data_IF_494764301703
#
_entry.id   IF_494764301703
#
_cell.length_a   1.000
_cell.length_b   1.000
_cell.length_c   1.000
_cell.angle_alpha   90.00
_cell.angle_beta   90.00
_cell.angle_gamma   90.00
#
_symmetry.space_group_name_H-M   'P 1'
#
loop_
_entity.id
_entity.type
_entity.pdbx_description
1 polymer ?
#
# COMPACT_ATOMS: atom_id res chain seq x y z
N UNK A 1 -25.05 53.85 -36.34
CA UNK A 1 -25.53 54.16 -34.78
C UNK A 1 -26.02 52.95 -34.49
N UNK A 2 -24.89 52.30 -34.05
CA UNK A 2 -24.44 51.13 -33.48
C UNK A 2 -24.26 51.19 -32.06
N UNK A 3 -25.34 51.08 -30.74
CA UNK A 3 -25.17 50.94 -29.29
C UNK A 3 -24.24 49.88 -28.92
N UNK A 4 -23.42 50.17 -28.09
CA UNK A 4 -22.46 49.30 -27.28
C UNK A 4 -22.89 49.14 -25.97
N UNK A 5 -22.98 47.97 -25.80
CA UNK A 5 -23.60 47.08 -24.74
C UNK A 5 -22.54 46.66 -23.99
N UNK A 6 -22.13 47.37 -22.84
CA UNK A 6 -21.10 47.06 -21.86
C UNK A 6 -21.52 45.88 -21.07
N UNK A 7 -20.54 44.80 -21.00
CA UNK A 7 -21.23 43.74 -20.08
C UNK A 7 -20.05 43.66 -19.65
N UNK A 8 -20.11 44.17 -18.17
CA UNK A 8 -19.94 44.01 -16.66
C UNK A 8 -19.23 42.73 -16.60
N UNK A 9 -18.15 42.84 -16.11
CA UNK A 9 -17.62 41.18 -15.68
C UNK A 9 -18.09 41.02 -13.97
N UNK A 10 -18.20 40.07 -13.52
CA UNK A 10 -18.15 39.84 -12.46
C UNK A 10 -16.87 39.78 -11.55
N UNK A 11 -16.99 40.04 -10.31
CA UNK A 11 -16.17 40.13 -8.94
C UNK A 11 -15.72 39.11 -8.41
N UNK A 12 -14.17 39.08 -8.59
CA UNK A 12 -13.40 37.27 -8.03
C UNK A 12 -13.72 37.19 -6.71
N UNK A 13 -14.59 38.33 -6.08
CA UNK A 13 -13.86 38.02 -4.26
C UNK A 13 -15.59 36.95 -3.79
N UNK A 14 -16.09 36.47 -4.42
CA UNK A 14 -16.64 34.99 -3.83
C UNK A 14 -16.16 33.77 -3.81
N UNK A 15 -15.28 32.85 -3.13
CA UNK A 15 -14.91 31.88 -2.94
C UNK A 15 -16.06 31.15 -2.11
N UNK A 16 -16.62 29.93 -3.04
CA UNK A 16 -17.69 29.20 -1.94
C UNK A 16 -17.18 28.17 -1.09
N UNK A 17 -17.88 28.12 -0.02
CA UNK A 17 -16.87 27.74 1.30
C UNK A 17 -16.96 26.30 0.65
N UNK A 18 -15.59 25.36 0.61
CA UNK A 18 -15.35 23.75 0.70
C UNK A 18 -15.42 23.52 2.07
N UNK A 19 -16.81 22.99 2.48
CA UNK A 19 -16.68 21.71 3.65
C UNK A 19 -16.25 20.45 3.07
N UNK A 20 -14.98 20.43 3.94
CA UNK A 20 -14.26 19.21 4.26
C UNK A 20 -14.95 18.21 5.01
N UNK A 21 -14.71 16.95 3.80
CA UNK A 21 -15.87 15.73 4.53
C UNK A 21 -15.23 15.43 5.96
N UNK A 22 -16.03 15.54 6.96
CA UNK A 22 -15.63 15.21 8.15
C UNK A 22 -15.16 14.01 8.04
N UNK A 23 -14.39 13.16 9.20
CA UNK A 23 -14.37 11.83 9.40
C UNK A 23 -15.22 10.75 9.49
N UNK A 24 -16.16 11.01 10.36
CA UNK A 24 -17.75 10.68 10.60
C UNK A 24 -18.17 10.34 9.03
N UNK A 25 -18.28 10.42 8.16
CA UNK A 25 -18.89 10.28 6.91
C UNK A 25 -17.58 8.65 6.19
N UNK A 26 -17.51 8.12 6.85
CA UNK A 26 -16.28 6.75 6.66
C UNK A 26 -17.34 5.87 7.32
N UNK A 27 -17.80 6.20 8.63
CA UNK A 27 -18.83 5.11 9.32
C UNK A 27 -20.02 4.58 8.54
N UNK A 28 -20.56 5.48 7.95
CA UNK A 28 -22.61 5.28 7.83
C UNK A 28 -22.12 4.58 6.29
N UNK A 29 -20.88 4.75 5.38
CA UNK A 29 -21.02 4.16 4.40
C UNK A 29 -20.64 2.14 4.26
N UNK A 30 -20.27 1.85 5.81
CA UNK A 30 -19.90 0.80 5.85
C UNK A 30 -21.10 0.38 6.18
N UNK A 31 -21.79 0.70 7.06
CA UNK A 31 -23.44 0.26 7.84
C UNK A 31 -24.20 0.42 6.58
N UNK A 32 -24.71 0.75 5.86
CA UNK A 32 -25.32 0.88 4.91
C UNK A 32 -25.36 -0.48 3.81
N UNK A 33 -24.06 -0.76 3.83
CA UNK A 33 -23.79 -2.00 2.96
C UNK A 33 -24.28 -3.38 3.44
N UNK A 34 -24.55 -3.79 4.66
CA UNK A 34 -25.02 -4.36 5.47
C UNK A 34 -25.89 -4.93 5.24
N UNK A 35 -27.15 -4.11 5.12
CA UNK A 35 -28.62 -4.51 5.61
C UNK A 35 -29.14 -4.59 4.49
N UNK A 36 -28.52 -4.97 2.94
CA UNK A 36 -29.45 -5.16 1.41
C UNK A 36 -29.27 -6.74 1.03
N UNK A 37 -28.07 -7.58 1.60
CA UNK A 37 -27.92 -8.81 1.21
C UNK A 37 -28.29 -10.05 1.35
N UNK A 38 -28.40 -10.46 1.20
CA UNK A 38 -28.52 -12.21 1.43
C UNK A 38 -27.30 -12.91 1.94
N UNK A 39 -27.77 -13.69 3.31
CA UNK A 39 -26.53 -13.81 4.09
C UNK A 39 -26.82 -15.39 4.02
N UNK A 40 -25.96 -16.52 3.93
CA UNK A 40 -26.01 -17.70 3.99
C UNK A 40 -23.82 -18.44 4.85
N UNK A 41 -24.83 -18.10 5.98
CA UNK A 41 -23.54 -18.00 6.68
C UNK A 41 -22.62 -16.72 6.72
N UNK A 42 -21.09 -17.29 6.29
CA UNK A 42 -20.24 -16.56 5.38
C UNK A 42 -20.45 -15.69 4.21
N UNK A 43 -21.39 -16.65 3.34
CA UNK A 43 -21.92 -16.41 1.81
C UNK A 43 -22.51 -15.20 1.64
N UNK A 44 -22.20 -14.28 0.89
CA UNK A 44 -22.32 -13.04 0.60
C UNK A 44 -23.13 -12.95 -1.09
N UNK A 45 -24.42 -13.22 -1.21
CA UNK A 45 -24.36 -13.17 -2.65
C UNK A 45 -25.21 -11.87 -3.44
N UNK A 46 -24.94 -11.62 -4.74
CA UNK A 46 -25.75 -10.76 -5.19
C UNK A 46 -25.98 -11.09 -6.45
N UNK A 47 -27.18 -11.12 -6.98
CA UNK A 47 -27.27 -11.03 -8.43
C UNK A 47 -26.52 -10.33 -9.22
N UNK A 48 -26.34 -10.25 -11.09
CA UNK A 48 -25.85 -9.33 -11.93
C UNK A 48 -26.26 -8.34 -11.58
N UNK A 49 -27.66 -7.95 -11.95
CA UNK A 49 -28.31 -6.40 -11.64
C UNK A 49 -27.48 -5.83 -10.41
N UNK A 50 -28.00 -6.58 -9.41
CA UNK A 50 -27.67 -6.03 -8.20
C UNK A 50 -26.42 -5.96 -7.87
N UNK A 51 -25.31 -6.53 -8.47
CA UNK A 51 -24.23 -6.26 -8.44
C UNK A 51 -23.85 -5.28 -9.11
N UNK A 52 -24.13 -4.71 -10.41
CA UNK A 52 -24.04 -3.62 -11.19
C UNK A 52 -24.66 -2.12 -10.70
N UNK A 53 -25.43 -2.26 -9.82
CA UNK A 53 -26.03 -1.60 -9.27
C UNK A 53 -25.20 -0.97 -7.76
N UNK A 54 -24.55 -2.05 -7.15
CA UNK A 54 -24.22 -1.69 -6.04
C UNK A 54 -22.49 -0.25 -6.06
N UNK A 55 -22.69 0.31 -5.51
CA UNK A 55 -21.47 1.38 -5.42
C UNK A 55 -20.67 0.82 -4.48
N UNK A 56 -19.58 0.36 -5.22
CA UNK A 56 -18.15 -0.57 -4.38
C UNK A 56 -17.87 0.93 -3.72
N UNK A 57 -17.16 1.52 -2.98
CA UNK A 57 -15.72 2.33 -2.40
C UNK A 57 -14.70 2.04 -3.50
N UNK A 58 -14.27 2.82 -4.20
CA UNK A 58 -13.11 2.40 -4.81
C UNK A 58 -11.74 2.24 -3.50
N UNK A 59 -10.98 1.52 -3.84
CA UNK A 59 -9.48 1.61 -3.34
C UNK A 59 -9.01 3.04 -3.21
N UNK A 60 -8.38 3.46 -2.34
CA UNK A 60 -7.53 4.33 -2.73
C UNK A 60 -6.35 3.82 -3.57
N UNK A 61 -5.46 4.67 -4.36
CA UNK A 61 -4.77 4.30 -4.73
C UNK A 61 -3.35 4.98 -4.40
N UNK A 62 -2.33 4.24 -4.54
CA UNK A 62 -1.33 5.32 -3.76
C UNK A 62 -0.11 5.32 -4.92
N UNK A 63 0.13 3.99 -5.64
CA UNK A 63 0.41 4.67 -7.67
C UNK A 63 -0.38 5.04 -8.53
N UNK A 64 -0.72 5.45 -9.14
CA UNK A 64 -1.86 5.94 -9.78
C UNK A 64 -1.10 4.44 -11.23
N UNK A 65 -2.60 3.64 -11.37
CA UNK A 65 -2.25 2.26 -12.44
C UNK A 65 -0.90 1.47 -11.74
N UNK A 66 -0.77 1.48 -11.30
CA UNK A 66 0.19 0.42 -10.64
C UNK A 66 0.24 0.01 -9.31
N UNK A 67 -0.25 0.76 -8.05
CA UNK A 67 0.24 0.21 -6.43
C UNK A 67 -1.77 0.82 -5.53
N UNK A 68 -2.50 0.27 -6.23
CA UNK A 68 -4.00 0.83 -5.06
C UNK A 68 -3.56 0.22 -3.72
N UNK A 69 -4.13 0.40 -2.77
CA UNK A 69 -4.58 -0.36 -1.90
C UNK A 69 -4.70 -2.17 -1.59
N UNK A 70 -3.80 -2.47 -0.64
CA UNK A 70 -4.06 -4.06 -1.25
C UNK A 70 -2.27 -4.66 -0.76
N UNK A 71 -2.60 -6.11 -0.38
CA UNK A 71 -1.39 -6.80 -0.33
C UNK A 71 -0.65 -6.89 -1.48
N UNK A 72 0.29 -7.13 -2.15
CA UNK A 72 1.39 -7.32 -3.54
C UNK A 72 2.60 -8.19 -3.08
N UNK A 73 3.02 -8.78 -4.03
CA UNK A 73 4.45 -9.67 -3.57
C UNK A 73 5.33 -9.14 -5.01
N UNK A 74 6.23 -8.34 -4.80
CA UNK A 74 7.20 -8.29 -5.49
C UNK A 74 8.53 -9.24 -5.52
N UNK A 75 8.48 -10.55 -6.21
CA UNK A 75 9.23 -12.16 -6.39
C UNK A 75 9.98 -11.78 -7.80
N UNK A 76 11.29 -12.34 -7.08
CA UNK A 76 12.41 -12.61 -8.49
C UNK A 76 13.41 -13.09 -7.56
N UNK A 77 14.55 -12.98 -8.65
CA UNK A 77 15.75 -13.59 -7.99
C UNK A 77 16.74 -13.07 -7.41
N UNK A 78 17.53 -13.13 -6.08
CA UNK A 78 18.64 -12.49 -5.76
C UNK A 78 19.48 -11.68 -6.39
N UNK A 79 19.97 -10.48 -5.77
CA UNK A 79 20.34 -9.47 -6.56
C UNK A 79 19.55 -8.77 -7.93
N UNK A 80 19.02 -8.50 -8.29
CA UNK A 80 18.43 -8.43 -9.39
C UNK A 80 17.83 -6.62 -8.77
N UNK A 81 17.95 -6.39 -7.90
CA UNK A 81 17.54 -4.90 -7.66
C UNK A 81 16.44 -4.80 -6.98
N UNK A 82 15.56 -5.30 -6.54
CA UNK A 82 14.54 -5.46 -5.85
C UNK A 82 14.65 -4.70 -4.87
N UNK A 83 15.16 -4.86 -3.65
CA UNK A 83 15.21 -3.79 -2.61
C UNK A 83 15.78 -2.28 -3.26
N UNK A 84 16.76 -1.98 -4.32
CA UNK A 84 16.53 -0.77 -4.41
C UNK A 84 15.85 -0.39 -5.27
N UNK A 85 14.91 -1.19 -5.84
CA UNK A 85 13.72 -0.50 -6.90
C UNK A 85 12.62 -0.09 -5.35
N UNK A 86 12.10 -0.85 -4.51
CA UNK A 86 11.33 -0.33 -3.29
C UNK A 86 11.81 0.44 -2.69
N UNK A 87 12.97 0.86 -2.17
CA UNK A 87 13.33 2.11 -1.78
C UNK A 87 13.25 3.27 -2.09
N UNK A 88 13.39 3.31 -3.67
CA UNK A 88 13.00 4.20 -4.81
C UNK A 88 11.37 5.02 -4.48
N UNK A 89 10.43 3.42 -4.40
CA UNK A 89 9.30 3.65 -4.73
C UNK A 89 8.64 4.54 -3.00
N UNK A 90 9.56 4.21 -2.20
CA UNK A 90 9.12 4.23 -1.09
C UNK A 90 8.96 5.72 -0.64
N UNK A 91 10.46 6.06 -1.22
CA UNK A 91 11.43 7.91 -1.24
C UNK A 91 9.99 8.62 -2.37
N UNK A 92 9.81 8.28 -3.41
CA UNK A 92 8.59 8.40 -4.23
C UNK A 92 7.38 9.04 -3.64
N UNK A 93 7.03 7.68 -3.11
CA UNK A 93 5.34 7.83 -2.69
C UNK A 93 5.50 9.07 -1.27
N UNK A 94 6.81 8.85 -0.30
CA UNK A 94 7.04 9.78 0.71
C UNK A 94 7.40 11.20 0.58
N UNK A 95 7.40 11.74 -0.95
CA UNK A 95 7.32 13.11 -1.52
C UNK A 95 6.57 13.54 -2.16
N UNK A 96 5.52 12.48 -2.59
CA UNK A 96 4.50 12.54 -3.73
C UNK A 96 4.91 12.93 -4.49
N UNK A 97 6.12 12.42 -5.39
CA UNK A 97 6.58 12.41 -6.53
C UNK A 97 6.31 11.30 -7.32
N UNK A 98 6.37 11.17 -8.59
CA UNK A 98 6.13 10.08 -9.74
C UNK A 98 6.66 8.97 -9.20
N UNK A 99 6.59 8.04 -9.50
CA UNK A 99 7.34 6.83 -9.56
C UNK A 99 7.07 6.09 -10.90
N UNK A 100 8.43 5.89 -11.16
CA UNK A 100 8.76 5.14 -12.97
C UNK A 100 7.80 6.30 -13.91
N UNK A 101 7.10 7.41 -13.63
CA UNK A 101 6.33 7.97 -14.43
C UNK A 101 4.47 8.13 -14.25
N UNK A 102 4.58 7.01 -13.12
CA UNK A 102 2.90 7.23 -12.53
C UNK A 102 2.71 8.06 -11.45
N UNK A 103 1.53 8.60 -11.43
CA UNK A 103 1.35 10.00 -10.33
C UNK A 103 1.60 9.28 -9.13
N UNK A 104 2.09 9.67 -7.67
CA UNK A 104 2.51 9.34 -6.64
C UNK A 104 1.24 9.80 -5.20
N UNK A 105 0.63 9.45 -4.88
CA UNK A 105 0.02 9.69 -3.55
C UNK A 105 0.73 9.81 -2.35
N UNK A 106 1.12 11.02 -1.89
CA UNK A 106 2.09 11.49 -0.87
C UNK A 106 1.46 10.94 0.42
N UNK A 107 2.34 10.17 1.26
CA UNK A 107 2.05 9.54 2.37
C UNK A 107 2.60 9.27 3.04
N UNK A 108 2.74 8.96 4.53
CA UNK A 108 3.68 8.29 5.12
C UNK A 108 4.39 6.57 4.66
N UNK A 109 5.36 6.24 4.88
CA UNK A 109 6.12 4.90 4.16
C UNK A 109 6.84 3.82 5.08
N UNK A 110 6.31 3.14 5.99
CA UNK A 110 6.75 2.19 6.42
C UNK A 110 7.77 1.68 5.86
N UNK A 111 9.01 1.30 5.96
CA UNK A 111 10.25 0.34 5.18
C UNK A 111 10.65 -0.38 5.89
N UNK A 112 10.55 -1.86 6.17
CA UNK A 112 11.12 -3.10 6.68
C UNK A 112 11.75 -3.44 6.06
N UNK A 113 13.38 -3.00 6.09
CA UNK A 113 14.75 -3.49 5.52
C UNK A 113 15.28 -4.70 6.27
N UNK A 114 14.53 -5.79 6.55
CA UNK A 114 15.18 -6.41 7.47
C UNK A 114 16.18 -7.38 7.22
N UNK A 115 16.92 -7.24 6.12
CA UNK A 115 18.09 -7.88 5.11
C UNK A 115 18.90 -6.52 4.84
N UNK A 116 18.83 -5.67 5.46
CA UNK A 116 19.57 -4.59 5.26
C UNK A 116 20.53 -3.46 6.52
N UNK A 117 21.45 -3.27 6.63
CA UNK A 117 21.45 -2.17 7.65
C UNK A 117 21.60 -0.57 7.36
N UNK A 118 21.35 -0.23 8.60
CA UNK A 118 20.97 1.79 7.83
C UNK A 118 21.98 2.33 7.46
N UNK A 119 23.40 2.17 7.74
CA UNK A 119 24.64 2.10 7.26
C UNK A 119 24.25 2.45 5.59
N UNK A 120 23.73 0.95 5.27
CA UNK A 120 23.31 0.67 3.87
C UNK A 120 22.56 1.01 3.23
N UNK A 121 21.18 1.64 3.82
CA UNK A 121 20.03 2.26 3.45
C UNK A 121 20.74 3.95 2.99
N UNK A 122 21.20 4.11 4.38
CA UNK A 122 21.78 5.43 4.16
C UNK A 122 22.56 6.31 3.17
N UNK A 123 23.43 5.17 2.52
CA UNK A 123 24.36 4.98 1.31
C UNK A 123 23.45 5.02 -0.11
N UNK A 124 22.67 4.15 0.00
CA UNK A 124 21.60 3.52 -0.85
C UNK A 124 20.95 5.12 -1.47
N UNK A 125 20.15 5.88 -0.46
CA UNK A 125 19.30 7.46 0.00
C UNK A 125 20.15 8.50 -0.65
N UNK A 126 21.47 8.42 -0.16
CA UNK A 126 22.35 9.24 -0.34
C UNK A 126 22.80 9.52 -2.02
N UNK A 127 22.57 8.01 -2.53
CA UNK A 127 22.46 8.04 -4.77
C UNK A 127 21.66 8.03 -4.98
N UNK A 128 20.58 8.25 -4.08
CA UNK A 128 19.25 8.33 -5.35
C UNK A 128 18.36 10.08 -4.98
N UNK A 129 18.82 10.61 -3.74
CA UNK A 129 18.05 11.82 -3.32
C UNK A 129 19.38 12.78 -2.67
N UNK A 130 18.74 14.70 -2.82
CA UNK A 130 19.83 14.88 -2.06
C UNK A 130 18.47 15.70 -0.94
N UNK A 131 17.07 15.43 -1.24
CA UNK A 131 15.91 16.03 -0.18
C UNK A 131 15.74 14.88 0.84
N UNK A 132 15.85 15.32 1.81
CA UNK A 132 14.67 14.42 2.91
C UNK A 132 13.02 13.98 2.93
N UNK A 133 12.56 13.27 2.96
CA UNK A 133 11.60 12.85 3.39
C UNK A 133 11.22 12.39 5.16
N UNK A 134 10.54 13.32 5.78
CA UNK A 134 9.98 12.77 7.54
C UNK A 134 9.17 11.83 7.15
N UNK A 135 8.37 11.61 5.91
CA UNK A 135 7.52 10.86 6.01
C UNK A 135 7.77 9.31 5.05
N UNK A 136 9.34 9.21 5.44
CA UNK A 136 10.20 7.72 5.09
C UNK A 136 10.62 7.02 6.11
N UNK A 137 9.77 6.93 7.13
CA UNK A 137 10.12 5.48 7.95
C UNK A 137 10.42 4.22 7.80
N UNK A 138 11.86 3.79 8.36
CA UNK A 138 13.03 2.98 8.19
C UNK A 138 13.15 1.80 9.73
N UNK A 139 12.75 0.78 9.45
CA UNK A 139 13.49 -0.03 10.43
C UNK A 139 14.16 -1.38 9.90
N UNK A 140 15.07 -1.74 9.99
CA UNK A 140 16.29 -3.09 10.07
C UNK A 140 15.25 -4.37 10.49
N UNK A 141 14.59 -3.74 12.02
CA UNK A 141 14.30 -4.83 12.59
C UNK A 141 12.81 -4.49 13.13
N UNK A 142 12.38 -5.86 12.70
CA UNK A 142 10.57 -6.58 13.06
C UNK A 142 10.56 -7.67 13.66
N UNK A 143 9.52 -7.53 14.62
CA UNK A 143 9.08 -9.39 14.55
C UNK A 143 8.65 -10.05 13.64
N UNK A 144 8.41 -11.29 14.41
CA UNK A 144 7.60 -12.27 13.25
C UNK A 144 6.08 -12.75 13.01
N UNK A 145 5.22 -12.65 12.10
CA UNK A 145 3.84 -13.00 12.38
C UNK A 145 3.40 -13.84 13.20
N UNK A 146 4.09 -15.06 14.03
CA UNK A 146 3.88 -15.51 15.10
C UNK A 146 4.46 -14.91 16.32
N UNK A 147 5.16 -14.04 16.23
CA UNK A 147 5.11 -12.67 17.48
C UNK A 147 4.35 -11.17 17.46
N UNK A 148 5.01 -10.29 17.15
CA UNK A 148 4.15 -9.04 18.04
C UNK A 148 4.11 -8.53 16.41
N UNK A 149 4.98 -8.48 14.88
CA UNK A 149 4.49 -7.91 13.79
C UNK A 149 3.26 -7.01 14.02
N UNK A 150 1.66 -7.95 13.60
CA UNK A 150 1.05 -7.07 13.44
C UNK A 150 0.50 -5.87 14.77
N UNK A 151 0.65 -6.61 15.69
CA UNK A 151 0.87 -5.14 16.46
C UNK A 151 1.65 -4.27 16.87
N UNK A 152 2.75 -4.59 16.47
CA UNK A 152 3.79 -3.53 16.06
C UNK A 152 3.63 -2.33 14.67
N UNK A 153 2.82 -3.21 13.96
CA UNK A 153 2.14 -2.38 12.65
C UNK A 153 0.67 -1.45 13.14
N UNK A 154 0.41 -2.33 13.90
CA UNK A 154 -1.10 -1.26 14.33
C UNK A 154 -0.75 -0.57 15.20
N UNK A 155 0.40 -0.07 15.50
CA UNK A 155 0.86 0.52 16.63
C UNK A 155 1.62 1.69 16.11
N UNK A 156 2.21 1.20 15.05
CA UNK A 156 2.75 2.29 13.99
C UNK A 156 2.07 3.12 13.19
N UNK A 157 0.90 2.33 12.82
CA UNK A 157 -0.43 3.22 11.98
C UNK A 157 -1.23 3.96 13.25
N UNK A 158 -1.56 3.81 14.54
CA UNK A 158 -1.58 4.85 15.29
C UNK A 158 -0.65 6.24 15.27
N UNK A 159 0.40 5.89 15.41
CA UNK A 159 1.50 6.81 16.06
C UNK A 159 1.64 8.05 14.57
N UNK A 160 1.43 7.22 13.37
CA UNK A 160 1.28 7.99 11.84
C UNK A 160 0.26 7.36 11.11
N UNK A 161 -0.95 8.55 11.19
CA UNK A 161 -1.89 7.70 10.62
C UNK A 161 -2.18 8.17 9.11
N UNK A 162 -1.59 8.57 9.10
CA UNK A 162 -1.06 9.23 7.22
C UNK A 162 0.16 7.91 6.55
N UNK A 163 -0.07 7.22 6.95
CA UNK A 163 0.65 6.24 6.26
C UNK A 163 -0.31 5.49 5.37
N UNK A 164 0.21 5.44 4.12
CA UNK A 164 -0.27 4.61 2.86
C UNK A 164 0.54 3.66 2.22
N UNK A 165 1.58 3.01 2.41
CA UNK A 165 2.23 2.31 2.19
C UNK A 165 3.34 1.07 3.29
N UNK A 166 3.15 0.53 3.66
CA UNK A 166 4.37 -0.50 4.02
C UNK A 166 5.11 -1.69 3.48
N UNK A 167 6.34 -1.31 2.92
CA UNK A 167 7.18 -2.47 2.29
C UNK A 167 8.12 -3.50 3.42
N UNK A 168 7.67 -4.37 3.00
CA UNK A 168 8.58 -5.61 4.04
C UNK A 168 9.73 -6.38 3.02
N UNK A 169 10.65 -6.31 3.27
CA UNK A 169 12.03 -6.91 2.19
C UNK A 169 12.65 -7.75 3.43
N UNK A 170 12.55 -9.31 3.57
CA UNK A 170 11.67 -9.34 3.08
C UNK A 170 10.75 -10.44 3.61
N UNK A 171 9.98 -10.89 2.97
CA UNK A 171 8.89 -11.80 3.26
C UNK A 171 9.65 -13.31 4.25
N UNK A 172 10.34 -13.75 3.84
CA UNK A 172 11.04 -14.64 4.35
C UNK A 172 11.49 -14.00 5.94
N UNK A 173 11.81 -12.98 6.18
CA UNK A 173 12.38 -12.65 7.60
C UNK A 173 10.83 -12.43 8.73
N UNK A 174 10.25 -12.43 7.96
CA UNK A 174 8.88 -12.10 9.23
C UNK A 174 7.90 -13.22 8.96
N UNK A 175 8.31 -14.78 8.56
CA UNK A 175 7.88 -16.09 8.92
C UNK A 175 8.61 -16.50 9.90
N UNK A 176 7.78 -17.33 10.93
CA UNK A 176 8.03 -17.92 11.88
C UNK A 176 8.90 -19.22 11.89
N UNK A 177 9.54 -19.72 12.26
CA UNK A 177 10.57 -21.13 12.16
C UNK A 177 9.42 -22.59 12.09
N UNK A 178 9.08 -22.71 10.95
CA UNK A 178 7.90 -24.01 10.89
C UNK A 178 9.40 -24.75 10.36
N UNK A 179 8.82 -25.67 10.86
CA UNK A 179 9.82 -27.11 10.41
C UNK A 179 9.51 -27.58 8.85
N UNK A 180 10.37 -27.75 7.94
CA UNK A 180 10.53 -27.94 6.47
C UNK A 180 9.34 -28.40 5.62
N UNK A 181 8.49 -29.48 7.26
CA UNK A 181 6.99 -30.19 5.54
C UNK A 181 5.89 -29.37 5.87
N UNK A 182 5.97 -28.14 5.77
CA UNK A 182 4.99 -27.33 6.09
C UNK A 182 4.65 -26.28 5.22
N UNK A 183 5.51 -25.89 4.47
CA UNK A 183 6.22 -24.55 3.70
C UNK A 183 4.60 -24.05 2.97
N UNK A 184 3.71 -24.73 2.27
CA UNK A 184 2.75 -24.14 1.54
C UNK A 184 1.85 -23.46 2.90
N UNK A 185 1.33 -23.87 3.52
CA UNK A 185 -0.03 -23.98 4.30
C UNK A 185 0.53 -22.46 5.15
N UNK A 186 1.48 -22.55 5.73
CA UNK A 186 2.72 -21.67 6.58
C UNK A 186 2.21 -20.28 5.77
N UNK A 187 2.77 -20.36 4.62
CA UNK A 187 2.52 -19.41 3.62
C UNK A 187 1.33 -18.66 3.49
N UNK A 188 0.44 -19.27 2.97
CA UNK A 188 -0.79 -18.92 2.85
C UNK A 188 -1.21 -18.49 4.04
N UNK A 189 -1.33 -18.87 5.07
CA UNK A 189 -1.70 -18.25 6.25
C UNK A 189 -1.13 -17.01 6.64
N UNK A 190 0.43 -16.92 6.37
CA UNK A 190 1.01 -15.53 6.40
C UNK A 190 0.41 -14.32 5.60
N UNK A 191 0.38 -14.86 3.60
CA UNK A 191 -0.32 -13.63 3.17
C UNK A 191 -1.74 -13.42 3.35
N UNK A 192 -2.61 -14.78 4.11
CA UNK A 192 -4.01 -14.30 4.19
C UNK A 192 -4.11 -13.09 5.51
N UNK A 193 -3.32 -13.00 6.66
CA UNK A 193 -3.56 -12.27 7.72
C UNK A 193 -3.13 -10.77 7.18
N UNK A 194 -1.52 -10.73 6.62
CA UNK A 194 -1.41 -9.85 5.65
C UNK A 194 -2.37 -9.33 4.91
N UNK A 195 -2.99 -9.76 4.08
CA UNK A 195 -3.97 -9.56 3.70
C UNK A 195 -5.18 -8.44 4.15
N UNK A 196 -5.48 -9.50 5.24
CA UNK A 196 -6.57 -8.95 6.07
C UNK A 196 -6.02 -7.59 6.69
N UNK A 197 -5.23 -7.35 7.37
CA UNK A 197 -4.36 -6.27 7.66
C UNK A 197 -4.64 -5.11 6.78
N UNK A 198 -4.07 -4.79 5.10
CA UNK A 198 -4.01 -4.02 4.80
C UNK A 198 -5.54 -3.68 3.76
N UNK A 199 -6.36 -4.54 3.97
CA UNK A 199 -8.06 -4.59 3.31
C UNK A 199 -8.68 -3.12 4.50
N UNK A 200 -8.20 -3.82 5.66
CA UNK A 200 -9.02 -3.17 6.94
C UNK A 200 -8.53 -1.73 7.09
N UNK A 201 -6.80 -1.49 6.82
CA UNK A 201 -6.42 -0.42 6.81
C UNK A 201 -6.64 0.55 5.48
N UNK A 202 -6.96 -0.38 4.67
CA UNK A 202 -6.91 0.43 3.52
C UNK A 202 -5.66 1.44 2.46
N UNK A 203 -4.78 0.12 2.98
CA UNK A 203 -3.02 0.88 2.59
C UNK A 203 -2.78 -0.15 1.75
N UNK A 204 -1.40 -0.05 1.18
CA UNK A 204 -0.68 -0.76 0.36
C UNK A 204 0.43 -1.31 1.11
N UNK A 205 0.29 -2.95 0.95
CA UNK A 205 1.72 -3.67 1.37
C UNK A 205 2.18 -4.53 0.61
N UNK A 206 3.44 -4.23 0.06
CA UNK A 206 4.34 -4.93 -0.83
C UNK A 206 5.32 -5.28 -0.27
N UNK A 207 5.33 -6.81 -0.49
CA UNK A 207 6.36 -7.57 0.26
C UNK A 207 7.04 -8.21 -0.92
N UNK A 208 8.32 -8.19 -0.35
CA UNK A 208 9.50 -8.88 -1.08
C UNK A 208 9.68 -9.83 -1.07
N UNK A 209 9.94 -10.75 -1.79
CA UNK A 209 10.25 -12.57 -2.05
C UNK A 209 11.55 -12.54 -3.00
N UNK A 210 12.57 -13.79 -2.40
CA UNK A 210 13.29 -14.22 -3.63
C UNK A 210 13.07 -15.45 -3.64
N UNK A 211 12.73 -15.37 -5.20
CA UNK A 211 12.82 -16.88 -5.68
C UNK A 211 13.75 -18.01 -5.64
N UNK A 212 14.14 -19.06 -5.48
CA UNK A 212 14.77 -20.19 -5.47
C UNK A 212 15.65 -19.97 -6.47
N UNK A 213 17.08 -20.00 -6.99
CA UNK A 213 17.03 -20.43 -8.33
C UNK A 213 16.56 -21.74 -8.54
N UNK A 214 15.92 -21.96 -9.47
CA UNK A 214 16.02 -23.36 -9.80
C UNK A 214 16.54 -23.59 -10.51
N UNK A 215 17.29 -24.34 -10.29
CA UNK A 215 18.48 -24.71 -11.31
C UNK A 215 17.73 -25.17 -13.14
N UNK A 216 18.52 -23.97 -14.16
CA UNK A 216 18.02 -24.57 -15.69
C UNK A 216 18.79 -25.53 -15.23
N UNK A 217 18.21 -26.93 -15.73
CA UNK A 217 19.00 -28.33 -16.28
C UNK A 217 18.63 -27.55 -17.82
N UNK A 218 19.43 -27.34 -18.39
CA UNK A 218 19.56 -26.70 -19.73
C UNK A 218 19.22 -27.76 -20.48
N UNK A 219 17.73 -27.64 -21.15
CA UNK A 219 16.97 -28.45 -22.28
C UNK A 219 17.53 -28.57 -23.18
N UNK A 220 18.81 -28.27 -23.22
CA UNK A 220 19.54 -28.31 -25.05
C UNK A 220 21.06 -29.18 -24.48
N UNK A 221 20.99 -30.44 -23.71
CA UNK A 221 22.45 -30.87 -24.10
C UNK A 221 21.17 -32.69 -24.83
#
# INVERSE_FOLDING_TARGET
MWEDKETTAPDPSVAPDGEQPSALARTDSIATFEETNKQFGKMRIFSMPELMDTHFPSRPCIIENLLPAGTYLLAGAPKIGKSFLVLQMAYHVSVGEPFLGFPSRQGTVLYLALEDTYERLQKRLAQMTEQDSPGLVLSVLADTLEEDLLEQLESFLFEYPETVLVIIDTLQRIRGRTPDNGSYASDYDTIAKLKAFSDQRGIALLLVHHTRKEGAEDVFD
#
